data_IF_776781370250
#
_entry.id   IF_776781370250
#
_cell.length_a   1.000
_cell.length_b   1.000
_cell.length_c   1.000
_cell.angle_alpha   90.00
_cell.angle_beta   90.00
_cell.angle_gamma   90.00
#
_symmetry.space_group_name_H-M   'P 1'
#
loop_
_entity.id
_entity.type
_entity.pdbx_description
1 polymer ?
#
# COMPACT_ATOMS: atom_id res chain seq x y z
N UNK A 1 63.58 -30.60 -30.12
CA UNK A 1 64.21 -31.84 -29.69
C UNK A 1 63.05 -32.14 -30.44
N UNK A 2 62.90 -33.32 -31.61
CA UNK A 2 62.20 -34.43 -32.01
C UNK A 2 60.52 -34.53 -32.18
N UNK A 3 60.00 -35.20 -32.96
CA UNK A 3 60.04 -35.77 -34.47
C UNK A 3 58.94 -35.38 -35.33
N UNK A 4 59.10 -35.58 -36.14
CA UNK A 4 58.34 -35.71 -37.44
C UNK A 4 57.15 -37.31 -37.40
N UNK A 5 56.26 -36.85 -37.56
CA UNK A 5 55.32 -38.34 -38.42
C UNK A 5 54.38 -38.01 -39.71
N UNK A 6 54.86 -38.05 -40.92
CA UNK A 6 54.39 -38.12 -42.30
C UNK A 6 53.60 -39.55 -42.02
N UNK A 7 52.18 -39.35 -42.79
CA UNK A 7 51.73 -40.31 -43.04
C UNK A 7 50.63 -39.91 -44.77
N UNK A 8 51.55 -40.60 -45.69
CA UNK A 8 51.18 -40.30 -47.13
C UNK A 8 49.92 -41.67 -47.22
N UNK A 9 48.83 -41.44 -48.11
CA UNK A 9 47.68 -42.60 -48.25
C UNK A 9 47.27 -41.87 -49.76
N UNK A 10 47.99 -42.12 -50.64
CA UNK A 10 47.00 -42.67 -52.18
C UNK A 10 45.88 -41.95 -52.87
N UNK A 11 46.20 -41.60 -53.64
CA UNK A 11 44.93 -41.06 -54.76
C UNK A 11 44.60 -42.01 -55.43
N UNK A 12 43.55 -42.52 -55.42
CA UNK A 12 42.89 -43.54 -56.49
C UNK A 12 41.87 -42.86 -57.09
N UNK A 13 42.07 -42.58 -58.33
CA UNK A 13 41.06 -41.64 -60.01
C UNK A 13 40.08 -43.23 -59.74
N UNK A 14 38.92 -42.82 -59.63
CA UNK A 14 37.86 -44.00 -60.25
C UNK A 14 36.81 -42.75 -60.95
N UNK A 15 36.66 -43.15 -62.15
CA UNK A 15 36.12 -42.28 -63.43
C UNK A 15 34.03 -42.39 -63.47
N UNK A 16 33.99 -41.27 -63.39
CA UNK A 16 32.46 -40.68 -63.88
C UNK A 16 30.90 -41.41 -63.90
N UNK A 17 30.40 -40.43 -63.45
CA UNK A 17 28.72 -40.31 -63.77
C UNK A 17 27.84 -40.44 -62.72
N UNK A 18 27.64 -39.12 -62.40
CA UNK A 18 25.92 -38.90 -62.61
C UNK A 18 25.85 -37.35 -62.52
N UNK A 19 25.27 -36.70 -63.56
CA UNK A 19 24.68 -35.82 -63.54
C UNK A 19 23.28 -35.73 -62.40
N UNK A 20 23.65 -35.00 -61.25
CA UNK A 20 22.60 -34.43 -60.40
C UNK A 20 21.62 -33.35 -61.33
N UNK A 21 21.32 -33.35 -62.07
CA UNK A 21 20.55 -32.48 -62.54
C UNK A 21 19.39 -33.13 -61.62
N UNK A 22 18.58 -31.90 -60.57
CA UNK A 22 17.32 -32.23 -60.76
C UNK A 22 16.58 -31.79 -61.72
N UNK A 23 15.46 -32.59 -61.78
CA UNK A 23 14.63 -32.55 -62.72
C UNK A 23 14.15 -31.08 -63.15
N UNK A 24 13.67 -30.58 -64.23
CA UNK A 24 13.45 -28.78 -64.22
C UNK A 24 12.73 -28.18 -63.26
N UNK A 25 11.92 -28.45 -62.67
CA UNK A 25 11.23 -27.57 -61.53
C UNK A 25 11.81 -28.20 -59.75
N UNK A 26 12.86 -28.44 -59.59
CA UNK A 26 13.43 -28.32 -58.46
C UNK A 26 15.07 -27.50 -58.21
N UNK A 27 14.98 -27.25 -57.29
CA UNK A 27 15.93 -26.14 -56.36
C UNK A 27 16.66 -26.95 -55.52
N UNK A 28 17.90 -26.82 -55.99
CA UNK A 28 19.03 -27.76 -55.05
C UNK A 28 19.82 -26.78 -54.06
N UNK A 29 19.27 -27.58 -52.70
CA UNK A 29 19.74 -27.17 -51.36
C UNK A 29 19.49 -28.61 -51.04
N UNK A 30 21.52 -28.34 -50.18
CA UNK A 30 22.03 -29.33 -49.68
C UNK A 30 22.36 -31.27 -50.18
N UNK A 31 21.59 -31.28 -51.95
CA UNK A 31 21.57 -32.10 -52.60
C UNK A 31 20.63 -33.04 -52.60
N UNK A 32 19.74 -32.83 -52.08
CA UNK A 32 18.31 -32.86 -52.07
C UNK A 32 17.33 -32.28 -52.61
N UNK A 33 16.50 -32.72 -53.97
CA UNK A 33 15.95 -32.15 -54.63
C UNK A 33 14.40 -31.36 -53.64
N UNK A 34 13.98 -30.54 -53.13
CA UNK A 34 12.73 -30.08 -52.85
C UNK A 34 11.83 -29.73 -53.85
N UNK A 35 10.78 -29.91 -53.73
CA UNK A 35 9.56 -29.66 -54.82
C UNK A 35 8.98 -27.41 -54.29
N UNK A 36 9.06 -26.98 -54.97
CA UNK A 36 9.12 -25.49 -54.98
C UNK A 36 7.32 -25.37 -54.53
N UNK A 37 6.54 -24.60 -53.85
CA UNK A 37 5.10 -24.32 -54.20
C UNK A 37 4.56 -23.69 -55.67
N UNK A 38 3.54 -24.52 -56.08
CA UNK A 38 3.43 -24.37 -57.76
C UNK A 38 3.87 -25.45 -58.63
N UNK A 39 4.35 -26.64 -58.06
CA UNK A 39 4.73 -28.34 -58.44
C UNK A 39 3.85 -28.74 -59.05
N UNK A 40 3.58 -29.57 -59.64
CA UNK A 40 2.75 -31.01 -60.05
C UNK A 40 2.48 -31.66 -58.76
N UNK A 41 1.66 -32.39 -58.57
CA UNK A 41 1.57 -33.26 -57.37
C UNK A 41 0.00 -34.34 -57.43
N UNK A 42 0.27 -35.41 -56.88
CA UNK A 42 -0.74 -36.19 -57.19
C UNK A 42 -1.18 -36.36 -55.66
N UNK A 43 -0.46 -36.51 -54.59
CA UNK A 43 -0.85 -36.61 -52.90
C UNK A 43 -0.06 -35.22 -52.20
N UNK A 44 -0.72 -35.37 -51.08
CA UNK A 44 0.18 -34.64 -50.02
C UNK A 44 1.60 -34.46 -49.60
N UNK A 45 1.95 -35.71 -49.53
CA UNK A 45 3.14 -36.12 -49.94
C UNK A 45 4.16 -35.48 -50.40
N UNK A 46 3.87 -35.52 -51.72
CA UNK A 46 4.68 -34.89 -52.69
C UNK A 46 4.73 -33.21 -52.73
N UNK A 47 3.75 -32.76 -51.50
CA UNK A 47 3.67 -30.88 -51.03
C UNK A 47 4.95 -31.28 -49.72
N UNK A 48 6.40 -31.18 -49.65
CA UNK A 48 6.99 -31.88 -48.05
C UNK A 48 7.11 -30.00 -47.61
N UNK A 49 6.48 -29.34 -47.82
CA UNK A 49 6.71 -27.51 -47.68
C UNK A 49 5.68 -27.57 -46.15
N UNK A 50 6.31 -26.77 -45.38
CA UNK A 50 5.24 -26.68 -44.36
C UNK A 50 3.61 -25.79 -44.73
N UNK A 51 2.56 -26.25 -44.18
CA UNK A 51 1.51 -25.86 -44.95
C UNK A 51 1.24 -25.36 -45.95
N UNK A 52 1.42 -26.51 -47.33
CA UNK A 52 0.88 -26.74 -48.35
C UNK A 52 -0.33 -27.63 -48.14
N UNK A 53 -0.80 -27.70 -49.25
CA UNK A 53 -1.70 -28.77 -49.65
C UNK A 53 -1.34 -29.22 -51.69
N UNK A 54 -2.04 -30.39 -51.78
CA UNK A 54 -1.92 -30.99 -52.88
C UNK A 54 -3.67 -30.19 -53.66
N UNK A 55 -3.55 -29.84 -54.76
CA UNK A 55 -4.49 -29.20 -55.59
C UNK A 55 -4.23 -29.17 -57.06
N UNK A 56 -3.53 -30.55 -57.38
CA UNK A 56 -2.76 -30.85 -58.50
C UNK A 56 -2.26 -30.11 -58.97
N UNK A 57 -1.77 -29.11 -58.42
CA UNK A 57 0.02 -28.56 -57.78
C UNK A 57 -0.30 -28.13 -56.11
N UNK A 58 1.33 -28.02 -55.78
CA UNK A 58 1.75 -27.37 -54.31
C UNK A 58 1.10 -26.28 -53.90
N UNK A 59 0.01 -25.91 -53.05
CA UNK A 59 -0.62 -24.68 -53.01
C UNK A 59 -0.45 -24.47 -51.37
N UNK A 60 0.00 -23.32 -50.49
CA UNK A 60 -1.08 -22.99 -49.68
C UNK A 60 -2.08 -23.48 -48.85
N UNK A 61 -2.22 -23.81 -48.23
CA UNK A 61 -3.19 -24.03 -46.84
C UNK A 61 -4.00 -22.22 -47.01
N UNK A 62 -5.33 -22.72 -47.04
CA UNK A 62 -6.45 -21.72 -46.97
C UNK A 62 -5.99 -20.29 -46.00
N UNK A 63 -5.82 -18.89 -46.05
CA UNK A 63 -5.16 -17.63 -45.28
C UNK A 63 -3.28 -17.95 -45.29
N UNK A 64 -2.67 -18.42 -46.24
CA UNK A 64 -1.23 -18.15 -46.70
C UNK A 64 -0.90 -18.24 -48.25
N UNK A 65 0.11 -17.72 -48.42
CA UNK A 65 0.51 -17.32 -49.75
C UNK A 65 1.64 -17.78 -50.03
N UNK A 66 2.44 -18.20 -51.23
CA UNK A 66 4.19 -18.31 -51.34
C UNK A 66 4.79 -17.23 -50.76
N UNK A 67 5.77 -17.49 -50.40
CA UNK A 67 7.21 -16.87 -50.11
C UNK A 67 7.22 -16.68 -51.92
N UNK A 68 8.13 -15.48 -51.75
CA UNK A 68 8.71 -14.62 -53.16
C UNK A 68 9.51 -15.44 -53.86
N UNK A 69 10.39 -16.71 -53.40
CA UNK A 69 11.34 -17.56 -53.66
C UNK A 69 10.42 -19.04 -54.03
N UNK A 70 9.14 -18.91 -52.92
CA UNK A 70 7.78 -19.91 -53.34
C UNK A 70 8.60 -21.49 -52.59
N UNK A 71 9.36 -20.77 -51.52
CA UNK A 71 9.85 -21.85 -50.62
C UNK A 71 8.74 -22.22 -49.33
N UNK A 72 8.53 -21.45 -49.14
CA UNK A 72 7.92 -21.45 -47.65
C UNK A 72 6.26 -20.62 -47.95
N UNK A 73 5.10 -21.23 -46.76
CA UNK A 73 4.05 -20.42 -47.10
C UNK A 73 4.16 -19.62 -45.88
N UNK A 74 3.63 -18.15 -46.36
CA UNK A 74 3.56 -16.90 -45.68
C UNK A 74 1.93 -16.84 -45.28
N UNK A 75 1.78 -16.66 -43.85
CA UNK A 75 0.38 -15.90 -43.44
C UNK A 75 -0.12 -14.94 -44.06
N UNK A 76 -1.07 -15.16 -44.65
CA UNK A 76 -1.98 -13.52 -44.95
C UNK A 76 -2.47 -12.80 -43.86
N UNK A 77 -3.01 -13.35 -42.63
CA UNK A 77 -3.24 -13.30 -41.39
C UNK A 77 -2.14 -12.36 -40.55
N UNK A 78 -1.53 -10.99 -40.88
CA UNK A 78 -0.50 -10.61 -39.80
C UNK A 78 -0.96 -9.90 -38.39
N UNK A 79 -0.37 -10.36 -37.57
CA UNK A 79 -0.52 -10.22 -36.54
C UNK A 79 0.26 -8.80 -35.79
N UNK A 80 0.02 -8.16 -34.43
CA UNK A 80 0.73 -6.85 -34.02
C UNK A 80 1.92 -7.74 -33.58
N UNK A 81 2.86 -7.18 -34.15
CA UNK A 81 4.44 -7.48 -34.01
C UNK A 81 4.94 -8.01 -34.95
N UNK A 82 4.35 -8.53 -36.15
CA UNK A 82 5.12 -9.18 -37.32
C UNK A 82 5.23 -7.98 -38.51
N UNK A 83 6.23 -8.67 -38.74
CA UNK A 83 7.02 -7.73 -40.29
C UNK A 83 6.22 -7.25 -41.32
N UNK A 84 5.87 -5.93 -41.77
CA UNK A 84 5.43 -6.21 -42.54
C UNK A 84 5.68 -5.01 -43.54
N UNK A 85 5.25 -4.20 -44.63
CA UNK A 85 5.20 -3.88 -46.24
C UNK A 85 4.04 -2.53 -45.77
N UNK A 86 3.98 -1.72 -46.44
CA UNK A 86 2.71 -0.40 -46.82
C UNK A 86 1.58 -0.72 -45.78
N UNK A 87 0.70 -1.69 -46.16
CA UNK A 87 -0.94 -1.60 -46.32
C UNK A 87 -1.40 -3.03 -45.48
N UNK A 88 -0.33 -4.22 -45.22
CA UNK A 88 -0.32 -5.46 -44.88
C UNK A 88 -1.10 -6.04 -43.51
N UNK A 89 -1.08 -4.60 -42.27
CA UNK A 89 -1.39 -4.89 -41.30
C UNK A 89 -3.00 -4.28 -41.62
N UNK A 90 -4.23 -3.75 -42.66
CA UNK A 90 -5.07 -3.85 -42.93
C UNK A 90 -6.14 -4.83 -42.60
N UNK A 91 -5.86 -6.29 -42.15
CA UNK A 91 -6.37 -7.11 -41.94
C UNK A 91 -6.41 -7.70 -40.45
N UNK A 92 -6.23 -6.34 -39.48
CA UNK A 92 -6.25 -6.60 -38.20
C UNK A 92 -6.89 -5.03 -38.29
N UNK A 93 -7.54 -5.14 -37.66
CA UNK A 93 -8.96 -3.83 -37.07
C UNK A 93 -7.84 -2.74 -35.87
N UNK A 94 -7.74 -1.63 -36.52
CA UNK A 94 -7.26 -0.57 -36.25
C UNK A 94 -5.64 -0.27 -35.91
N UNK A 95 -5.10 -1.57 -36.51
CA UNK A 95 -3.47 -1.27 -36.87
C UNK A 95 -3.13 -0.87 -38.09
N UNK A 96 -1.88 -0.41 -38.32
CA UNK A 96 -0.71 0.24 -39.00
C UNK A 96 0.56 -0.22 -38.95
N UNK A 97 1.04 -0.80 -40.54
CA UNK A 97 2.51 -0.67 -40.05
C UNK A 97 3.37 0.44 -40.01
N UNK A 98 4.10 0.42 -39.08
CA UNK A 98 5.21 1.20 -38.64
C UNK A 98 6.66 1.18 -38.64
N UNK A 99 7.45 1.87 -39.28
CA UNK A 99 8.68 1.77 -38.79
C UNK A 99 9.21 2.33 -37.50
N UNK A 100 9.95 1.01 -37.09
CA UNK A 100 10.26 1.57 -35.55
C UNK A 100 12.34 1.51 -36.04
N UNK A 101 12.80 2.57 -35.13
CA UNK A 101 14.62 2.08 -35.28
C UNK A 101 14.49 0.98 -34.05
N UNK A 102 15.42 -0.12 -34.89
CA UNK A 102 15.59 -1.17 -33.82
C UNK A 102 17.00 -1.08 -33.24
N UNK A 103 17.32 -1.07 -32.35
CA UNK A 103 18.73 -0.96 -31.70
C UNK A 103 18.98 -2.35 -32.10
N UNK A 104 19.50 -2.86 -33.20
CA UNK A 104 20.62 -4.37 -33.10
C UNK A 104 22.43 -3.73 -33.14
N UNK A 105 22.74 -4.72 -31.88
CA UNK A 105 24.46 -4.66 -31.69
C UNK A 105 25.01 -5.63 -32.45
N UNK A 106 25.76 -5.79 -33.08
CA UNK A 106 26.74 -6.34 -33.64
C UNK A 106 28.15 -5.70 -33.87
N UNK A 107 28.70 -6.76 -33.32
CA UNK A 107 30.43 -6.37 -32.53
C UNK A 107 30.54 -5.57 -32.11
N UNK A 108 29.78 -4.76 -31.02
CA UNK A 108 30.06 -3.32 -29.87
C UNK A 108 29.44 -2.29 -30.34
N UNK A 109 29.30 -2.31 -32.22
CA UNK A 109 29.27 -1.15 -32.35
C UNK A 109 27.43 -1.11 -32.72
N UNK A 110 27.16 0.60 -32.00
CA UNK A 110 25.50 0.52 -32.55
C UNK A 110 25.13 0.32 -34.02
N UNK A 111 24.17 -0.33 -34.59
CA UNK A 111 24.11 0.11 -35.68
C UNK A 111 22.65 0.50 -36.12
N UNK A 112 21.74 1.45 -36.48
CA UNK A 112 20.53 1.71 -36.54
C UNK A 112 19.57 0.78 -37.76
N UNK A 113 18.96 0.12 -37.60
CA UNK A 113 18.23 -0.39 -38.46
C UNK A 113 16.22 -0.23 -38.08
N UNK A 114 16.06 -0.10 -39.46
CA UNK A 114 14.42 0.17 -39.56
C UNK A 114 13.83 -1.06 -40.00
N UNK A 115 13.05 -1.34 -38.60
CA UNK A 115 12.37 -2.62 -39.15
C UNK A 115 10.60 -1.80 -39.24
N UNK A 116 9.89 -2.69 -39.85
CA UNK A 116 8.39 -2.25 -40.55
C UNK A 116 7.69 -3.61 -39.48
N UNK A 117 6.72 -3.15 -38.69
CA UNK A 117 6.04 -3.99 -37.73
C UNK A 117 4.21 -3.50 -37.57
N UNK A 118 3.83 -4.24 -37.60
CA UNK A 118 2.04 -4.41 -37.52
C UNK A 118 2.02 -3.52 -35.94
N UNK A 119 1.77 -2.37 -35.77
CA UNK A 119 1.02 -1.96 -34.05
C UNK A 119 -0.07 -1.22 -34.45
N UNK A 120 -0.66 -0.94 -33.64
CA UNK A 120 -2.21 -0.84 -32.79
C UNK A 120 -1.89 0.98 -33.66
N UNK A 121 -2.93 1.55 -34.06
CA UNK A 121 -3.08 2.74 -34.66
C UNK A 121 -2.87 3.73 -33.31
N UNK A 122 -2.58 5.28 -33.64
CA UNK A 122 -2.71 6.07 -32.62
C UNK A 122 -4.23 5.60 -31.64
N UNK A 123 -4.20 6.03 -30.17
CA UNK A 123 -5.25 5.62 -29.54
C UNK A 123 -5.59 4.53 -29.56
N UNK A 124 -4.99 3.57 -29.93
CA UNK A 124 -5.02 2.30 -29.45
C UNK A 124 -3.74 1.17 -28.88
N UNK A 125 -4.00 -0.13 -27.92
CA UNK A 125 -3.38 -0.57 -27.46
C UNK A 125 -3.19 -2.08 -27.92
N UNK A 126 -2.88 -2.78 -27.60
CA UNK A 126 -2.76 -4.32 -28.01
C UNK A 126 -3.31 -4.83 -26.67
N UNK A 127 -4.18 -5.89 -26.88
CA UNK A 127 -5.45 -6.31 -25.59
C UNK A 127 -5.49 -7.48 -26.27
N UNK A 128 -5.69 -8.97 -25.96
CA UNK A 128 -6.23 -10.05 -26.15
C UNK A 128 -5.78 -10.38 -27.71
N UNK A 129 -4.74 -9.87 -28.61
CA UNK A 129 -4.85 -9.59 -29.86
C UNK A 129 -5.58 -8.75 -30.52
N UNK A 130 -5.88 -8.00 -29.93
CA UNK A 130 -6.95 -6.85 -30.84
C UNK A 130 -6.12 -5.47 -30.46
N UNK A 131 -6.44 -4.81 -31.35
CA UNK A 131 -6.19 -3.03 -31.06
C UNK A 131 -7.29 -2.71 -30.44
N UNK A 132 -7.17 -2.01 -29.15
CA UNK A 132 -8.30 -1.78 -28.56
C UNK A 132 -8.29 -0.30 -27.97
N UNK A 133 -9.45 0.35 -28.31
CA UNK A 133 -8.88 2.06 -28.41
C UNK A 133 -8.90 2.27 -26.71
N UNK A 134 -8.15 3.74 -26.45
CA UNK A 134 -8.19 4.01 -25.44
C UNK A 134 -9.02 4.63 -25.01
N UNK A 135 -10.06 5.15 -24.18
CA UNK A 135 -10.91 5.97 -23.28
C UNK A 135 -10.53 7.16 -23.38
N UNK A 136 -11.34 8.39 -23.62
CA UNK A 136 -11.05 10.00 -23.97
C UNK A 136 -11.15 10.53 -22.42
N UNK A 137 -12.04 10.00 -21.88
CA UNK A 137 -12.87 10.86 -20.72
C UNK A 137 -12.74 10.32 -19.79
N UNK A 138 -13.28 10.58 -18.62
CA UNK A 138 -14.27 9.72 -17.54
C UNK A 138 -15.47 9.75 -17.99
N UNK A 139 -15.96 8.39 -17.51
CA UNK A 139 -16.88 7.56 -17.64
C UNK A 139 -17.32 7.44 -19.62
N UNK A 140 -15.96 7.44 -19.90
CA UNK A 140 -16.85 6.73 -21.39
C UNK A 140 -16.29 4.87 -21.07
N UNK A 141 -16.76 4.07 -21.50
CA UNK A 141 -17.16 2.70 -21.90
C UNK A 141 -15.85 2.11 -21.80
N UNK A 142 -15.28 0.96 -21.04
CA UNK A 142 -14.16 -0.08 -21.14
C UNK A 142 -14.65 -1.42 -19.93
N UNK A 143 -13.67 -1.84 -20.41
CA UNK A 143 -13.85 -3.20 -20.48
C UNK A 143 -12.24 -3.95 -19.50
N UNK A 144 -11.28 -3.06 -19.85
CA UNK A 144 -9.90 -3.12 -19.39
C UNK A 144 -9.76 -2.06 -18.35
N UNK A 145 -9.04 -2.30 -17.09
CA UNK A 145 -8.11 -0.87 -17.07
C UNK A 145 -7.38 0.14 -18.03
N UNK A 146 -6.79 -0.77 -18.73
CA UNK A 146 -5.26 -0.17 -19.52
C UNK A 146 -6.42 0.69 -20.62
N UNK A 147 -7.56 0.75 -21.03
CA UNK A 147 -8.36 1.19 -21.39
C UNK A 147 -8.58 2.55 -20.88
N UNK A 148 -8.77 3.04 -19.83
CA UNK A 148 -8.67 4.40 -19.09
C UNK A 148 -6.98 5.23 -19.25
N UNK A 149 -5.84 3.84 -19.40
CA UNK A 149 -4.56 4.73 -18.72
C UNK A 149 -4.42 6.19 -19.60
N UNK A 150 -4.65 6.44 -20.21
CA UNK A 150 -4.60 7.91 -21.11
C UNK A 150 -5.22 8.91 -20.17
N UNK A 151 -6.03 8.85 -19.27
CA UNK A 151 -7.20 9.20 -18.67
C UNK A 151 -5.70 10.01 -17.17
N UNK A 152 -5.43 11.31 -17.15
CA UNK A 152 -4.67 11.36 -16.14
C UNK A 152 -5.39 10.93 -14.72
N UNK A 153 -4.93 10.41 -13.66
CA UNK A 153 -5.51 9.95 -12.44
C UNK A 153 -6.61 8.93 -12.13
N UNK A 154 -7.01 8.62 -14.31
CA UNK A 154 -7.61 7.02 -14.16
C UNK A 154 -7.21 6.17 -14.64
N UNK A 155 -7.08 4.67 -13.97
CA UNK A 155 -5.75 3.60 -14.21
C UNK A 155 -7.28 2.96 -13.99
N UNK A 156 -8.05 3.21 -13.63
CA UNK A 156 -9.47 2.21 -12.88
C UNK A 156 -10.79 1.91 -14.15
N UNK A 157 -10.76 0.58 -14.47
CA UNK A 157 -12.58 0.72 -14.80
C UNK A 157 -13.15 0.26 -13.89
N UNK A 158 -14.61 1.06 -13.76
CA UNK A 158 -15.33 0.55 -13.10
C UNK A 158 -16.28 -0.72 -13.39
N UNK A 159 -16.13 -1.92 -13.03
CA UNK A 159 -16.56 -3.35 -13.64
C UNK A 159 -18.02 -3.40 -13.20
N UNK A 160 -18.77 -2.74 -11.99
CA UNK A 160 -20.32 -2.45 -12.02
C UNK A 160 -20.88 -1.09 -13.51
N UNK A 161 -20.27 -0.24 -13.94
CA UNK A 161 -20.66 0.86 -14.90
C UNK A 161 -20.08 0.82 -16.37
N UNK A 162 -19.27 -0.27 -16.36
CA UNK A 162 -17.93 -0.20 -17.13
C UNK A 162 -17.63 0.85 -17.82
N UNK A 163 -17.02 1.71 -16.68
CA UNK A 163 -16.95 2.85 -17.14
C UNK A 163 -15.54 3.52 -16.62
N UNK A 164 -14.82 4.47 -17.22
CA UNK A 164 -13.56 5.20 -16.68
C UNK A 164 -13.57 5.67 -15.25
N UNK A 165 -12.82 5.31 -14.23
CA UNK A 165 -12.74 6.16 -12.90
C UNK A 165 -12.00 6.69 -12.61
N UNK A 166 -11.28 7.70 -11.74
CA UNK A 166 -10.55 7.78 -10.95
C UNK A 166 -10.09 6.90 -9.97
N UNK A 167 -8.41 7.05 -9.75
CA UNK A 167 -8.31 5.77 -8.72
C UNK A 167 -8.31 6.61 -7.52
N UNK A 168 -9.69 5.75 -7.27
CA UNK A 168 -10.12 7.08 -5.53
C UNK A 168 -9.10 6.92 -3.89
N UNK A 169 -7.59 5.62 -4.57
CA UNK A 169 -6.85 5.40 -3.56
C UNK A 169 -6.28 6.84 -3.56
N UNK A 170 -5.61 7.87 -4.37
CA UNK A 170 -4.71 8.47 -5.25
C UNK A 170 -5.73 9.85 -5.56
N UNK A 171 -6.80 9.46 -6.27
CA UNK A 171 -7.30 10.92 -6.90
C UNK A 171 -8.77 11.14 -6.07
N UNK A 172 -9.43 11.90 -6.45
CA UNK A 172 -10.62 12.47 -6.51
C UNK A 172 -11.46 13.10 -7.53
N UNK A 173 -12.64 12.37 -7.96
CA UNK A 173 -13.31 13.72 -8.74
C UNK A 173 -14.10 14.92 -8.41
N UNK A 174 -13.54 15.92 -9.43
CA UNK A 174 -14.20 17.38 -9.27
C UNK A 174 -13.49 17.96 -10.55
N UNK A 175 -14.84 18.72 -10.89
CA UNK A 175 -15.01 19.50 -11.99
C UNK A 175 -15.15 18.47 -13.34
N UNK A 176 -15.36 17.01 -13.49
CA UNK A 176 -15.37 16.42 -14.31
C UNK A 176 -13.56 15.96 -14.71
N UNK A 177 -12.94 16.09 -13.67
CA UNK A 177 -11.57 15.63 -13.72
C UNK A 177 -10.64 15.12 -12.48
N UNK A 178 -9.79 14.39 -12.45
CA UNK A 178 -9.49 13.55 -11.47
C UNK A 178 -8.08 14.56 -11.03
N UNK A 179 -8.45 14.96 -9.88
CA UNK A 179 -7.73 15.91 -8.70
C UNK A 179 -6.83 14.73 -7.87
N UNK A 180 -5.28 15.39 -7.60
CA UNK A 180 -4.59 14.15 -6.78
C UNK A 180 -4.98 14.61 -5.16
N UNK A 181 -5.11 13.62 -4.22
CA UNK A 181 -5.82 13.61 -3.19
C UNK A 181 -4.16 14.29 -2.36
N UNK A 182 -4.27 15.19 -0.96
CA UNK A 182 -3.40 15.64 -0.30
C UNK A 182 -2.55 14.41 0.30
N UNK A 183 -1.61 14.41 0.79
CA UNK A 183 -1.12 13.62 1.43
C UNK A 183 -1.17 13.38 2.91
N UNK A 184 -0.67 14.28 3.59
CA UNK A 184 -0.72 14.97 4.67
C UNK A 184 -2.33 16.33 5.17
N UNK A 185 -2.29 16.15 6.61
CA UNK A 185 -2.86 16.85 7.13
C UNK A 185 -2.29 18.20 7.01
N UNK A 186 -3.24 19.53 6.72
CA UNK A 186 -2.20 20.80 6.76
C UNK A 186 -2.35 21.17 5.80
N UNK A 187 -2.16 19.85 4.57
CA UNK A 187 -2.10 20.65 3.17
C UNK A 187 -2.98 20.93 2.27
N UNK A 188 -3.05 21.95 1.34
CA UNK A 188 -3.97 22.55 0.88
C UNK A 188 -4.43 21.85 0.27
N UNK A 189 -6.34 22.22 0.27
CA UNK A 189 -7.24 21.26 -0.39
C UNK A 189 -8.28 21.91 -1.05
N UNK A 190 -8.96 21.72 -1.81
CA UNK A 190 -10.19 22.40 -2.62
C UNK A 190 -11.44 21.78 -2.53
N UNK A 191 -11.27 20.68 -2.35
CA UNK A 191 -12.72 19.85 -2.26
C UNK A 191 -12.51 18.80 -0.59
N UNK A 192 -13.94 18.60 0.60
CA UNK A 192 -13.84 17.43 1.11
C UNK A 192 -12.82 16.20 1.39
N UNK A 193 -13.31 15.60 -0.11
CA UNK A 193 -12.74 14.76 -1.01
C UNK A 193 -11.13 14.33 -1.45
N UNK A 194 -10.78 15.57 -1.05
CA UNK A 194 -9.18 16.14 -1.55
C UNK A 194 -8.24 15.68 -0.27
N UNK A 195 -8.86 15.04 0.72
CA UNK A 195 -7.73 14.62 2.05
C UNK A 195 -7.67 13.25 1.79
N UNK A 196 -6.46 13.01 1.62
CA UNK A 196 -6.03 11.14 1.95
C UNK A 196 -6.24 10.80 3.88
N UNK A 197 -5.74 11.56 4.36
CA UNK A 197 -6.16 11.10 6.05
C UNK A 197 -7.42 10.42 5.97
N UNK A 198 -7.72 9.30 6.74
CA UNK A 198 -8.93 8.90 7.25
C UNK A 198 -9.53 9.70 8.24
N UNK A 199 -11.04 10.16 7.84
CA UNK A 199 -11.54 11.00 8.34
C UNK A 199 -11.25 12.47 8.63
N UNK A 200 -10.27 13.01 7.63
CA UNK A 200 -9.93 14.50 7.41
C UNK A 200 -10.79 14.89 6.29
N UNK A 201 -11.48 16.16 6.51
CA UNK A 201 -11.97 17.06 5.83
C UNK A 201 -11.29 18.22 5.02
N UNK A 202 -11.96 19.21 3.95
CA UNK A 202 -11.28 20.78 3.71
C UNK A 202 -11.83 21.19 4.64
N UNK A 203 -11.52 21.79 5.36
CA UNK A 203 -11.36 23.10 6.18
C UNK A 203 -10.76 24.04 6.10
N UNK A 204 -11.57 25.39 5.62
CA UNK A 204 -10.69 26.37 5.46
C UNK A 204 -9.33 26.14 3.96
N UNK A 205 -9.87 25.49 3.03
CA UNK A 205 -8.67 25.31 2.38
C UNK A 205 -7.58 24.04 2.76
N UNK A 206 -7.63 23.51 4.03
CA UNK A 206 -6.93 22.91 4.40
C UNK A 206 -7.04 21.75 4.97
N UNK A 207 -6.49 20.47 5.03
CA UNK A 207 -6.80 18.72 5.32
C UNK A 207 -6.85 18.69 7.20
N UNK A 208 -7.93 18.92 7.44
CA UNK A 208 -7.92 18.78 8.68
C UNK A 208 -8.68 17.31 9.28
N UNK A 209 -8.53 16.81 10.63
CA UNK A 209 -9.47 16.16 11.26
C UNK A 209 -10.97 17.03 11.32
N UNK A 210 -11.94 15.55 11.26
CA UNK A 210 -13.36 16.41 11.52
C UNK A 210 -13.86 16.81 12.64
N UNK A 211 -14.69 17.58 13.47
CA UNK A 211 -14.71 17.65 14.61
C UNK A 211 -14.96 17.10 15.61
N UNK A 212 -15.34 15.49 15.39
CA UNK A 212 -15.22 14.58 16.33
C UNK A 212 -14.06 13.64 16.60
N UNK A 213 -13.04 14.22 15.94
CA UNK A 213 -11.91 13.58 15.66
C UNK A 213 -10.55 14.28 16.36
N UNK A 214 -9.66 13.54 17.10
CA UNK A 214 -8.42 14.26 17.20
C UNK A 214 -7.05 14.45 16.34
N UNK A 215 -6.35 14.85 15.98
CA UNK A 215 -5.45 14.78 15.23
C UNK A 215 -4.05 14.64 16.31
N UNK A 216 -3.27 13.31 15.62
CA UNK A 216 -1.98 13.27 16.23
C UNK A 216 -1.49 12.56 15.26
N UNK A 217 -0.04 13.06 15.01
CA UNK A 217 0.85 12.27 13.93
C UNK A 217 0.55 11.67 12.49
N UNK A 218 -0.48 12.97 12.11
CA UNK A 218 -0.99 13.21 10.59
C UNK A 218 -2.18 11.98 10.31
N UNK A 219 -2.62 11.50 11.30
CA UNK A 219 -4.06 10.36 11.78
C UNK A 219 -4.78 11.03 12.68
N UNK A 220 -6.28 11.10 12.39
CA UNK A 220 -7.12 11.42 13.00
C UNK A 220 -7.55 10.31 13.70
N UNK A 221 -7.84 10.17 15.38
CA UNK A 221 -8.48 9.05 15.99
C UNK A 221 -9.52 9.75 16.46
N UNK A 222 -11.07 8.90 16.29
CA UNK A 222 -12.23 9.20 16.86
C UNK A 222 -12.30 9.29 18.04
N UNK A 223 -13.09 10.40 18.79
CA UNK A 223 -13.55 10.61 19.95
C UNK A 223 -15.12 9.98 19.92
N UNK A 224 -15.44 9.94 21.67
CA UNK A 224 -16.67 9.14 21.58
C UNK A 224 -17.78 9.39 20.57
N UNK A 225 -18.46 8.71 19.94
CA UNK A 225 -19.65 8.86 18.90
C UNK A 225 -19.03 9.45 17.68
N UNK A 226 -17.79 9.38 17.45
CA UNK A 226 -17.32 9.39 16.11
C UNK A 226 -17.31 8.31 15.31
N UNK A 227 -17.35 8.41 14.00
CA UNK A 227 -17.62 6.91 13.08
C UNK A 227 -15.92 6.23 13.23
N UNK A 228 -16.27 4.60 12.93
CA UNK A 228 -15.22 4.29 12.91
C UNK A 228 -15.29 2.97 12.18
N UNK A 229 -14.25 1.93 11.83
CA UNK A 229 -14.21 1.09 11.17
C UNK A 229 -13.66 -0.05 11.56
N UNK A 230 -12.65 0.27 12.52
CA UNK A 230 -11.81 -0.87 13.19
C UNK A 230 -11.38 -0.20 14.44
N UNK A 231 -11.37 -0.56 15.53
CA UNK A 231 -10.43 -0.57 16.95
C UNK A 231 -9.46 0.50 17.35
N UNK A 232 -8.76 0.81 16.37
CA UNK A 232 -7.58 1.31 16.21
C UNK A 232 -7.60 2.81 15.50
N UNK A 233 -8.85 3.04 15.11
CA UNK A 233 -9.81 4.35 14.64
C UNK A 233 -9.80 4.48 15.50
N UNK A 234 -10.19 4.52 16.96
CA UNK A 234 -10.77 5.23 18.21
C UNK A 234 -9.66 5.21 19.13
N UNK A 235 -9.83 6.98 19.64
CA UNK A 235 -8.59 7.02 21.01
C UNK A 235 -8.56 6.41 21.55
N UNK A 236 -7.62 5.85 22.10
CA UNK A 236 -6.85 5.32 23.61
C UNK A 236 -7.37 3.66 23.67
N UNK A 237 -7.48 3.50 25.06
CA UNK A 237 -7.62 2.01 25.87
C UNK A 237 -8.77 2.02 25.73
N UNK A 238 -9.54 3.10 25.91
CA UNK A 238 -10.93 2.98 26.75
C UNK A 238 -12.22 3.49 25.44
N UNK A 239 -12.32 3.94 24.82
CA UNK A 239 -12.36 3.74 22.77
C UNK A 239 -12.68 2.91 22.25
N UNK A 240 -13.44 1.79 21.51
CA UNK A 240 -13.73 1.02 20.49
C UNK A 240 -14.49 0.99 19.56
N UNK A 241 -13.93 0.08 18.54
CA UNK A 241 -15.52 0.69 17.53
C UNK A 241 -16.58 -0.40 17.86
N UNK A 242 -17.63 -0.05 18.12
CA UNK A 242 -18.96 -0.44 18.47
C UNK A 242 -19.49 -1.13 17.20
N UNK A 243 -20.23 -1.86 17.31
CA UNK A 243 -21.26 -2.88 16.34
C UNK A 243 -21.92 -1.56 15.88
N UNK A 244 -22.17 -0.87 16.31
CA UNK A 244 -22.81 0.96 15.97
C UNK A 244 -22.18 1.75 14.35
N UNK A 245 -20.88 1.08 14.33
CA UNK A 245 -20.03 1.46 13.81
C UNK A 245 -19.10 2.91 14.17
N UNK A 246 -19.58 3.14 15.53
CA UNK A 246 -18.60 4.43 16.42
C UNK A 246 -18.51 4.20 17.38
N UNK A 247 -17.42 4.92 17.60
CA UNK A 247 -16.15 4.79 19.20
C UNK A 247 -17.02 4.82 20.01
N UNK A 248 -17.02 3.57 20.82
CA UNK A 248 -18.00 3.83 21.97
C UNK A 248 -16.71 3.56 23.58
N UNK A 249 -17.35 3.85 24.37
CA UNK A 249 -16.99 3.60 25.82
C UNK A 249 -17.38 2.51 25.96
N UNK A 250 -15.46 1.60 26.38
CA UNK A 250 -15.34 0.05 26.53
C UNK A 250 -15.31 -0.22 28.32
N UNK A 251 -14.98 1.05 28.96
CA UNK A 251 -15.16 0.88 30.34
C UNK A 251 -16.92 0.67 31.35
N UNK A 252 -16.25 -0.48 31.51
CA UNK A 252 -17.44 -1.25 32.78
C UNK A 252 -16.94 -1.51 34.14
N UNK A 253 -17.85 -1.04 34.91
CA UNK A 253 -17.84 -1.43 36.30
C UNK A 253 -18.08 -3.29 36.98
N UNK A 254 -17.15 -3.44 37.26
CA UNK A 254 -17.43 -4.66 38.06
C UNK A 254 -17.11 -4.46 39.27
N UNK A 255 -18.09 -4.48 40.14
CA UNK A 255 -17.49 -4.00 41.30
C UNK A 255 -16.90 -3.20 41.56
N UNK A 256 -15.88 -3.16 42.76
CA UNK A 256 -14.74 -2.11 42.85
C UNK A 256 -14.01 -1.57 41.45
N UNK A 257 -14.10 -2.75 40.71
CA UNK A 257 -12.75 -2.00 39.03
C UNK A 257 -13.55 -1.78 38.09
N UNK A 258 -12.82 -1.20 37.57
CA UNK A 258 -13.42 -0.34 35.95
C UNK A 258 -12.31 -1.38 35.08
N UNK A 259 -12.83 -2.15 34.38
CA UNK A 259 -12.32 -2.99 33.09
C UNK A 259 -12.46 -2.52 31.92
N UNK A 260 -11.50 -2.45 30.84
CA UNK A 260 -11.74 -2.51 29.64
C UNK A 260 -12.75 -3.88 28.97
N UNK A 261 -13.57 -3.53 28.11
CA UNK A 261 -13.88 -4.46 27.10
C UNK A 261 -13.22 -4.70 25.92
N UNK A 262 -12.29 -4.19 25.67
CA UNK A 262 -11.13 -3.77 24.42
C UNK A 262 -10.29 -5.24 24.45
N UNK A 263 -10.61 -5.90 23.59
CA UNK A 263 -10.24 -7.56 23.27
C UNK A 263 -8.57 -7.36 23.28
N UNK A 264 -8.07 -7.89 23.94
CA UNK A 264 -6.66 -8.63 24.61
C UNK A 264 -6.41 -7.19 25.64
N UNK A 265 -7.00 -6.25 26.16
CA UNK A 265 -6.66 -5.53 26.92
C UNK A 265 -6.96 -5.77 28.08
N UNK A 266 -6.05 -5.75 29.40
CA UNK A 266 -6.02 -6.44 30.99
C UNK A 266 -5.94 -5.29 31.80
N UNK A 267 -6.07 -4.33 31.46
CA UNK A 267 -6.34 -3.25 32.47
C UNK A 267 -7.17 -2.92 33.58
N UNK A 268 -7.27 -2.94 34.51
CA UNK A 268 -7.94 -2.45 35.27
C UNK A 268 -7.95 -1.35 36.49
N UNK A 269 -9.50 -0.56 36.58
CA UNK A 269 -9.11 0.60 37.54
C UNK A 269 -9.50 0.03 39.11
N UNK A 270 -8.77 -0.34 39.95
CA UNK A 270 -8.97 -0.68 41.74
C UNK A 270 -9.33 0.53 42.28
N UNK A 271 -10.32 0.71 42.62
CA UNK A 271 -10.80 1.51 44.26
C UNK A 271 -9.99 1.13 45.11
N UNK A 272 -9.11 2.28 45.13
CA UNK A 272 -8.15 2.38 46.54
C UNK A 272 -8.26 2.33 48.02
N UNK A 273 -9.48 2.19 48.37
CA UNK A 273 -9.82 2.51 49.67
C UNK A 273 -9.52 1.77 50.77
N UNK A 274 -9.07 0.42 50.80
CA UNK A 274 -8.86 -0.66 50.90
C UNK A 274 -7.80 -1.47 51.12
N UNK A 275 -6.51 -0.23 50.91
CA UNK A 275 -5.77 -0.71 51.28
C UNK A 275 -4.52 -2.35 50.85
N UNK A 276 -4.99 -2.53 49.24
CA UNK A 276 -4.64 -3.30 48.20
C UNK A 276 -3.19 -3.41 48.42
N UNK A 277 -2.37 -4.79 48.19
CA UNK A 277 -0.96 -4.96 47.89
C UNK A 277 -0.74 -3.61 46.51
N UNK A 278 0.04 -2.66 47.14
CA UNK A 278 0.03 -1.87 46.45
C UNK A 278 0.88 -2.53 44.92
N UNK A 279 1.68 -3.47 45.39
CA UNK A 279 2.45 -4.65 44.26
C UNK A 279 1.66 -4.58 42.57
N UNK A 280 0.36 -4.60 42.77
CA UNK A 280 -0.52 -4.75 41.75
C UNK A 280 -0.58 -3.67 41.16
N UNK A 281 -0.06 -2.65 41.60
CA UNK A 281 -0.41 -1.19 40.60
C UNK A 281 0.92 -0.98 39.68
N UNK A 282 0.53 -0.38 38.90
CA UNK A 282 1.57 -0.01 37.82
C UNK A 282 2.61 0.79 38.01
N UNK A 283 3.86 0.68 38.36
CA UNK A 283 4.58 1.15 38.60
C UNK A 283 5.30 1.86 37.73
N UNK A 284 5.31 2.97 37.88
CA UNK A 284 5.62 4.27 37.23
C UNK A 284 7.06 4.81 37.31
N UNK A 285 8.00 4.47 38.41
CA UNK A 285 8.86 5.38 38.77
C UNK A 285 9.75 5.37 40.54
N UNK A 286 9.93 6.35 40.61
CA UNK A 286 10.77 6.40 42.18
C UNK A 286 10.47 7.91 42.47
N UNK A 287 10.22 8.53 43.31
CA UNK A 287 10.54 9.62 44.18
C UNK A 287 11.24 9.79 45.49
N UNK A 288 12.65 9.55 45.38
CA UNK A 288 13.32 9.76 45.98
C UNK A 288 13.52 8.14 46.82
N UNK A 289 12.91 8.42 48.11
CA UNK A 289 13.11 6.53 49.15
C UNK A 289 11.79 5.76 48.57
N UNK A 290 10.16 6.65 48.20
CA UNK A 290 9.01 6.34 47.28
C UNK A 290 8.71 5.58 46.20
N UNK A 291 7.89 3.93 46.00
CA UNK A 291 8.03 4.03 44.73
C UNK A 291 6.68 4.57 44.04
N UNK A 292 6.06 5.03 43.57
CA UNK A 292 5.07 5.73 42.72
C UNK A 292 4.77 4.78 41.59
N UNK A 293 3.41 4.96 42.25
CA UNK A 293 2.28 4.09 41.16
C UNK A 293 1.20 5.05 40.10
N UNK A 294 0.76 4.73 39.35
CA UNK A 294 -0.67 5.55 38.47
C UNK A 294 -2.04 5.40 39.21
N UNK A 295 -2.40 6.60 39.22
CA UNK A 295 -4.20 6.60 39.93
C UNK A 295 -4.73 7.58 39.49
N UNK A 296 -5.80 7.61 39.31
CA UNK A 296 -6.94 8.92 39.09
C UNK A 296 -7.66 9.20 39.86
N UNK A 297 -8.49 9.98 40.32
CA UNK A 297 -9.60 10.41 40.73
C UNK A 297 -10.10 11.47 40.90
N UNK A 298 -11.23 12.07 41.34
CA UNK A 298 -12.44 12.84 40.70
C UNK A 298 -12.02 14.52 41.84
N UNK A 299 -12.02 14.90 40.59
CA UNK A 299 -11.85 16.64 41.28
C UNK A 299 -12.27 17.62 40.32
N UNK A 300 -12.77 18.60 40.93
CA UNK A 300 -14.02 19.44 40.36
C UNK A 300 -15.07 18.86 39.17
N UNK A 301 -15.08 17.80 39.50
CA UNK A 301 -16.02 16.78 38.48
C UNK A 301 -15.41 16.29 37.30
N UNK A 302 -13.96 15.99 37.67
CA UNK A 302 -13.45 15.50 36.44
C UNK A 302 -12.52 14.68 36.93
N UNK A 303 -12.19 13.40 36.16
CA UNK A 303 -12.11 11.95 36.58
C UNK A 303 -10.40 12.82 35.83
N UNK A 304 -9.37 13.26 36.76
CA UNK A 304 -7.97 13.09 36.38
C UNK A 304 -6.77 12.10 36.60
N UNK A 305 -6.13 12.19 35.71
CA UNK A 305 -4.43 10.45 36.70
C UNK A 305 -3.43 11.82 37.46
N UNK A 306 -2.88 10.71 37.61
CA UNK A 306 -1.96 11.44 38.67
C UNK A 306 -0.94 10.23 39.47
N UNK A 307 -0.20 10.98 39.89
CA UNK A 307 0.86 9.87 40.88
C UNK A 307 0.36 9.45 42.40
N UNK A 308 0.36 8.43 42.36
CA UNK A 308 0.18 7.56 43.77
C UNK A 308 1.32 7.26 44.44
N UNK A 309 1.18 8.16 46.11
CA UNK A 309 2.28 8.30 46.71
C UNK A 309 1.97 7.60 48.33
N UNK A 310 3.12 7.34 48.62
CA UNK A 310 3.26 6.76 49.85
C UNK A 310 3.91 7.66 50.77
N UNK A 311 2.95 8.18 52.28
CA UNK A 311 2.94 9.15 53.06
C UNK A 311 4.23 8.82 53.95
N UNK A 312 5.10 9.10 54.30
CA UNK A 312 6.15 8.77 54.57
C UNK A 312 6.06 8.53 56.74
N UNK A 313 5.12 8.47 56.86
CA UNK A 313 4.53 8.60 58.39
C UNK A 313 3.00 7.36 58.66
N UNK A 314 2.74 6.90 57.40
CA UNK A 314 1.54 6.18 57.49
C UNK A 314 1.08 5.21 56.62
N UNK A 315 0.57 3.88 56.93
CA UNK A 315 0.14 2.98 55.52
C UNK A 315 -0.66 3.65 54.96
N UNK A 316 -1.23 5.42 54.72
CA UNK A 316 -1.86 6.11 53.75
C UNK A 316 -1.27 6.16 52.44
N UNK A 317 -2.10 5.99 51.61
CA UNK A 317 -1.59 6.52 50.41
C UNK A 317 -2.44 7.79 49.79
N UNK A 318 -2.11 8.84 48.91
CA UNK A 318 -2.79 9.55 48.33
C UNK A 318 -2.25 9.89 46.80
N UNK A 319 -3.50 10.24 45.88
CA UNK A 319 -3.25 10.41 44.50
C UNK A 319 -2.82 12.24 44.78
N UNK A 320 -1.65 12.35 43.70
CA UNK A 320 -1.64 13.76 43.52
C UNK A 320 -1.99 13.99 42.46
N UNK A 321 -3.02 14.92 41.85
CA UNK A 321 -3.37 15.45 40.47
C UNK A 321 -2.65 16.58 39.87
N UNK A 322 -2.68 16.82 38.91
CA UNK A 322 -2.73 18.23 38.17
C UNK A 322 -3.97 18.81 37.91
N UNK A 323 -4.12 19.85 38.22
CA UNK A 323 -5.20 20.72 37.82
C UNK A 323 -4.70 22.29 38.09
N UNK A 324 -4.84 22.73 36.87
CA UNK A 324 -4.41 24.20 36.44
C UNK A 324 -3.05 24.46 37.17
N UNK A 325 -2.93 25.26 38.00
CA UNK A 325 -1.47 25.29 38.99
C UNK A 325 -1.24 24.68 40.32
N UNK A 326 -1.92 24.15 40.70
CA UNK A 326 -2.30 23.20 41.96
C UNK A 326 -1.96 21.82 41.73
N UNK A 327 -1.70 20.93 42.54
CA UNK A 327 -1.49 20.06 42.92
C UNK A 327 -1.73 19.67 44.08
N UNK A 328 -3.79 18.70 43.83
CA UNK A 328 -4.88 19.11 45.16
C UNK A 328 -4.37 17.33 45.11
N UNK A 329 -4.43 16.91 46.59
CA UNK A 329 -4.06 15.73 47.27
C UNK A 329 -5.56 14.54 47.13
N UNK A 330 -5.86 13.86 46.69
CA UNK A 330 -7.04 12.85 46.67
C UNK A 330 -6.98 11.91 47.72
N UNK A 331 -7.91 11.56 48.65
CA UNK A 331 -8.16 10.07 49.53
C UNK A 331 -9.00 9.49 48.71
N UNK A 332 -10.39 9.49 47.83
CA UNK A 332 -11.00 9.00 47.22
C UNK A 332 -10.33 9.01 45.82
N UNK A 333 -9.51 7.87 45.24
CA UNK A 333 -8.95 7.26 43.78
C UNK A 333 -9.23 5.84 43.48
N UNK A 334 -8.83 5.71 42.12
CA UNK A 334 -8.55 4.62 41.63
C UNK A 334 -7.42 4.18 41.34
N UNK A 335 -6.38 3.33 41.70
CA UNK A 335 -5.18 2.96 41.31
C UNK A 335 -5.08 2.29 40.14
N UNK A 336 -4.54 2.09 39.15
CA UNK A 336 -4.31 0.96 37.76
C UNK A 336 -3.35 0.14 38.35
N UNK A 337 -3.94 -0.85 37.66
CA UNK A 337 -3.54 -2.32 37.72
C UNK A 337 -4.00 -2.99 36.53
N UNK A 338 -2.98 -3.92 36.25
CA UNK A 338 -2.80 -4.75 34.80
C UNK A 338 -1.68 -5.13 34.48
N UNK A 339 -1.36 -5.92 32.89
CA UNK A 339 -0.57 -6.13 32.37
C UNK A 339 -0.28 -5.78 31.14
N UNK A 340 0.80 -6.50 30.23
CA UNK A 340 0.79 -5.81 28.99
C UNK A 340 1.17 -4.22 28.52
N UNK A 341 1.29 -3.24 30.15
CA UNK A 341 1.37 -2.18 29.77
C UNK A 341 2.78 -1.55 29.62
N UNK A 342 3.38 -1.03 29.10
CA UNK A 342 4.75 -0.05 29.00
C UNK A 342 4.32 0.97 28.43
N UNK A 343 5.78 1.67 29.05
CA UNK A 343 6.04 3.38 29.11
C UNK A 343 6.89 2.97 27.58
N UNK A 344 6.59 4.41 26.95
CA UNK A 344 7.01 4.54 25.43
C UNK A 344 7.33 5.98 25.80
N UNK A 345 9.04 6.07 24.83
CA UNK A 345 9.52 7.17 24.41
C UNK A 345 9.17 7.67 23.07
N UNK A 346 8.42 8.52 22.79
CA UNK A 346 8.47 9.03 21.20
C UNK A 346 7.78 7.62 20.58
N UNK A 347 6.97 7.98 19.68
CA UNK A 347 6.06 7.39 18.37
C UNK A 347 5.38 6.05 18.93
N UNK A 348 4.29 6.76 19.92
CA UNK A 348 3.16 6.28 20.16
C UNK A 348 2.29 6.25 18.88
N UNK A 349 0.89 5.54 19.42
CA UNK A 349 -0.29 5.82 18.32
C UNK A 349 -1.42 5.85 19.66
N UNK A 350 -2.43 7.16 19.47
CA UNK A 350 -3.15 7.24 20.45
C UNK A 350 -3.99 6.45 20.91
N UNK A 351 -4.61 4.79 20.35
CA UNK A 351 -5.58 3.85 19.94
C UNK A 351 -5.11 3.41 21.16
N UNK A 352 -3.62 2.93 21.06
CA UNK A 352 -2.99 1.98 22.35
C UNK A 352 -2.82 3.12 23.66
N UNK A 353 -2.94 4.70 23.57
CA UNK A 353 -2.22 5.15 25.11
C UNK A 353 -3.63 4.73 25.99
N UNK A 354 -2.81 4.60 27.73
CA UNK A 354 -3.82 4.09 28.80
C UNK A 354 -4.68 5.65 28.85
N UNK A 355 -5.88 5.64 28.96
CA UNK A 355 -7.08 6.47 28.95
C UNK A 355 -6.89 6.99 30.89
N UNK A 356 -6.76 8.04 30.93
CA UNK A 356 -6.57 8.53 32.98
C UNK A 356 -7.88 9.19 33.09
N UNK A 357 -8.35 9.91 31.97
CA UNK A 357 -9.79 10.41 32.62
C UNK A 357 -10.26 11.21 31.33
N UNK A 358 -10.93 12.74 31.45
CA UNK A 358 -11.15 12.89 30.65
C UNK A 358 -11.79 14.88 31.06
N UNK A 359 -11.43 15.81 30.20
CA UNK A 359 -11.44 16.95 30.51
C UNK A 359 -13.41 17.72 30.52
N UNK A 360 -13.75 18.93 31.08
CA UNK A 360 -14.86 19.72 30.48
C UNK A 360 -15.51 19.42 29.31
N UNK A 361 -14.73 19.28 27.93
CA UNK A 361 -14.77 18.82 26.95
C UNK A 361 -15.28 17.41 26.30
N UNK A 362 -15.31 16.66 27.33
CA UNK A 362 -15.05 15.33 27.13
C UNK A 362 -14.12 14.63 26.60
N UNK A 363 -12.90 15.42 26.33
CA UNK A 363 -11.60 14.83 25.66
C UNK A 363 -11.37 14.32 26.65
N UNK A 364 -10.39 12.99 26.01
CA UNK A 364 -9.58 12.03 27.16
C UNK A 364 -7.94 12.88 27.54
N UNK A 365 -7.97 12.72 29.00
CA UNK A 365 -6.47 12.84 29.25
C UNK A 365 -6.11 11.43 28.60
N UNK A 366 -4.63 11.13 28.47
CA UNK A 366 -3.55 9.76 28.57
C UNK A 366 -2.74 9.99 29.64
N UNK A 367 -2.20 8.97 30.13
CA UNK A 367 -1.10 9.38 31.66
C UNK A 367 0.21 9.17 30.57
N UNK A 368 0.97 10.00 31.14
CA UNK A 368 2.12 9.84 30.99
C UNK A 368 3.09 9.98 32.11
N UNK A 369 4.46 9.95 31.74
CA UNK A 369 5.36 10.06 33.10
C UNK A 369 6.60 10.81 32.80
N UNK A 370 7.40 11.60 33.18
CA UNK A 370 8.87 12.23 32.90
C UNK A 370 9.82 12.06 34.19
N UNK A 371 10.84 12.81 33.99
CA UNK A 371 11.75 13.26 34.63
C UNK A 371 12.20 14.47 34.76
N UNK A 372 11.67 14.77 36.27
CA UNK A 372 11.96 16.22 37.00
C UNK A 372 13.33 16.59 37.03
N UNK A 373 14.05 17.35 36.19
CA UNK A 373 15.53 17.97 36.19
C UNK A 373 16.07 18.74 37.10
N UNK A 374 14.91 19.34 37.55
CA UNK A 374 15.91 20.33 38.86
C UNK A 374 15.86 19.44 40.16
N UNK A 375 15.37 18.58 40.63
CA UNK A 375 15.29 17.73 41.67
C UNK A 375 16.09 16.08 41.59
N UNK A 376 16.97 16.02 41.65
CA UNK A 376 17.43 14.26 40.85
C UNK A 376 17.13 13.63 40.22
N UNK A 377 16.46 13.63 38.97
CA UNK A 377 15.81 13.03 38.24
C UNK A 377 14.56 12.11 38.77
N UNK A 378 13.79 12.54 39.89
CA UNK A 378 12.64 12.27 39.91
C UNK A 378 12.14 11.31 38.84
N UNK A 379 10.81 10.51 39.12
CA UNK A 379 10.16 10.28 38.07
C UNK A 379 8.73 11.11 38.26
N UNK A 380 8.07 11.74 37.89
CA UNK A 380 7.05 11.77 37.87
C UNK A 380 5.90 11.59 37.06
N UNK A 381 4.48 11.15 37.76
CA UNK A 381 2.76 11.05 36.63
C UNK A 381 2.49 11.92 36.01
N UNK A 382 2.16 11.77 35.04
CA UNK A 382 1.19 13.15 34.85
C UNK A 382 -0.12 12.85 33.41
N UNK A 383 -0.47 13.89 33.54
CA UNK A 383 -1.17 13.49 32.05
C UNK A 383 -0.73 14.05 30.81
N UNK A 384 -1.02 13.48 29.08
CA UNK A 384 -1.35 14.36 28.18
C UNK A 384 -2.43 15.33 27.99
N UNK A 385 -3.06 16.48 27.87
CA UNK A 385 -3.98 17.40 27.51
C UNK A 385 -4.24 17.19 25.78
N UNK A 386 -5.34 17.08 25.61
CA UNK A 386 -5.61 17.53 24.20
C UNK A 386 -5.82 18.63 23.90
N UNK A 387 -5.98 19.58 22.32
CA UNK A 387 -5.96 18.35 21.51
C UNK A 387 -4.35 17.66 20.75
N UNK A 388 -3.50 18.46 21.31
CA UNK A 388 -2.23 18.23 20.72
C UNK A 388 -1.43 16.95 21.41
N UNK A 389 -1.72 16.67 22.56
CA UNK A 389 -0.96 15.17 23.00
C UNK A 389 0.89 15.42 23.14
N UNK A 390 1.20 16.59 22.79
CA UNK A 390 2.73 17.30 22.58
C UNK A 390 3.55 17.48 24.10
N UNK A 391 2.66 17.84 25.35
CA UNK A 391 3.13 18.09 26.74
C UNK A 391 2.86 17.24 27.63
N UNK A 392 3.42 16.45 28.16
CA UNK A 392 3.07 15.59 29.96
C UNK A 392 2.86 16.98 30.88
N UNK A 393 1.94 17.16 31.66
CA UNK A 393 1.61 18.26 32.21
C UNK A 393 1.37 17.25 33.83
N UNK A 394 2.75 17.65 34.68
CA UNK A 394 2.62 16.62 36.58
C UNK A 394 2.88 17.58 37.43
N UNK A 395 2.25 16.85 38.16
CA UNK A 395 2.56 17.99 39.57
C UNK A 395 3.70 17.80 40.42
N UNK A 396 4.08 18.54 41.02
CA UNK A 396 5.78 18.45 41.58
C UNK A 396 5.56 20.04 42.65
N UNK A 397 5.61 19.42 43.73
CA UNK A 397 6.49 20.36 45.35
C UNK A 397 4.94 21.47 45.25
N UNK A 398 4.03 21.14 45.08
CA UNK A 398 2.54 21.75 45.28
C UNK A 398 2.41 22.69 43.85
N UNK A 399 2.94 22.29 42.62
CA UNK A 399 2.93 23.00 41.41
C UNK A 399 2.78 22.51 40.15
N UNK A 400 2.77 22.67 39.46
CA UNK A 400 2.67 22.19 37.82
C UNK A 400 3.44 22.42 36.58
N UNK A 401 4.14 21.23 36.47
CA UNK A 401 5.13 21.55 35.17
C UNK A 401 4.64 20.85 34.20
N UNK A 402 5.46 21.84 32.89
CA UNK A 402 5.47 21.12 31.83
C UNK A 402 6.65 20.47 31.14
N UNK A 403 6.67 19.12 30.59
CA UNK A 403 7.04 18.31 29.83
C UNK A 403 7.22 18.73 28.73
N UNK A 404 8.09 18.22 27.74
CA UNK A 404 8.12 18.20 26.24
C UNK A 404 8.71 16.64 25.90
N UNK A 405 9.72 16.18 27.04
CA UNK A 405 9.88 14.95 27.16
C UNK A 405 9.33 14.00 27.90
N UNK A 406 8.92 13.14 27.91
CA UNK A 406 8.06 12.34 28.52
C UNK A 406 7.60 11.03 27.97
N UNK A 407 7.40 10.33 28.71
CA UNK A 407 7.46 8.46 27.97
C UNK A 407 5.42 8.66 28.39
N UNK A 408 4.84 7.90 27.32
CA UNK A 408 3.61 7.63 27.47
C UNK A 408 2.84 6.09 27.97
N UNK A 409 2.00 6.42 28.95
CA UNK A 409 1.53 4.86 29.11
C UNK A 409 1.04 4.26 27.64
N UNK A 410 1.21 2.58 27.41
CA UNK A 410 0.45 1.87 26.36
C UNK A 410 0.51 0.55 26.62
N UNK A 411 -0.89 0.03 26.30
CA UNK A 411 -1.28 -1.11 26.24
C UNK A 411 -0.39 -1.64 25.00
N UNK A 412 0.52 -3.07 24.72
CA UNK A 412 0.99 -3.55 23.82
C UNK A 412 -0.09 -4.34 22.94
#
# INVERSE_FOLDING_TARGET
MIVFLSLIILLGDIPGGSTDECLPNSSGIDQQCSPVIGNKCTKEDDCPIPNTICDQVCKCKGGMHPSEDKNFCETDVKRIGDSCKDDECNTIENAVCKQTNVKTKFFGNKIWDTESTCQCKLNHFLSNLKCVKYANDLRDRCEDNRECYKIIGSKKCNKTTNTCQCNEKIYYLADGKCHKKTKNLHESCSNPSGCKPKFSECLNNECQCGSKYNEYNNVCYGLLNATCSQPSDCLSTSYSCGSSGTCENVEHKNGDKVLSSKPKITLSWINFNNKTKIGDGVYAGADGPGDIHVCRGVYENLLIPGKLLKLFNAHNYQCHVSYLNTEPDLMEFEMLSGSSLRWKESSFTLDKAVYGGANEDNKPYLICRTKHTIYQDRIIVGKLEPPLYKTCVAPFGRTVYYYKKFDILVHD
#
